data_IF_143685480997
#
_entry.id   IF_143685480997
#
_cell.length_a   1.000
_cell.length_b   1.000
_cell.length_c   1.000
_cell.angle_alpha   90.00
_cell.angle_beta   90.00
_cell.angle_gamma   90.00
#
_symmetry.space_group_name_H-M   'P 1'
#
loop_
_entity.id
_entity.type
_entity.pdbx_description
1 polymer ?
#
# COMPACT_ATOMS: atom_id res chain seq x y z
N UNK A 1 -4.93 5.64 -4.98
CA UNK A 1 -3.76 6.03 -4.23
C UNK A 1 -2.99 4.73 -3.96
N UNK A 2 -1.08 5.34 -3.85
CA UNK A 2 -0.47 3.41 -3.87
C UNK A 2 0.58 4.21 -2.91
N UNK A 3 0.98 3.18 -2.11
CA UNK A 3 1.85 3.87 -0.69
C UNK A 3 2.85 3.12 -1.10
N UNK A 4 4.37 3.56 -1.27
CA UNK A 4 5.41 2.32 -0.93
C UNK A 4 6.22 2.92 0.06
N UNK A 5 6.18 1.95 1.01
CA UNK A 5 6.50 2.41 2.19
C UNK A 5 7.18 0.56 3.42
N UNK A 6 7.83 1.12 4.12
CA UNK A 6 8.21 -0.44 5.25
C UNK A 6 7.10 0.06 6.31
N UNK A 7 6.08 0.86 6.25
CA UNK A 7 5.43 0.67 7.24
C UNK A 7 5.66 1.59 8.41
N UNK A 8 6.87 2.14 8.70
CA UNK A 8 7.19 2.94 9.70
C UNK A 8 6.62 4.10 9.75
N UNK A 9 5.73 4.42 10.73
CA UNK A 9 5.85 5.98 10.68
C UNK A 9 5.45 6.70 11.90
N UNK A 10 6.03 7.92 12.26
CA UNK A 10 7.64 8.51 12.66
C UNK A 10 6.78 9.63 13.63
N UNK A 11 5.92 10.50 12.46
CA UNK A 11 5.66 11.71 11.94
C UNK A 11 4.36 12.03 11.49
N UNK A 12 3.24 12.90 11.65
CA UNK A 12 2.40 13.11 10.89
C UNK A 12 0.90 12.35 11.63
N UNK A 13 0.15 12.41 10.87
CA UNK A 13 -1.66 11.52 11.36
C UNK A 13 -1.59 10.52 11.46
N UNK A 14 -2.36 10.06 12.32
CA UNK A 14 -1.88 8.12 12.59
C UNK A 14 -2.64 7.42 10.61
N UNK A 15 -1.77 6.99 10.38
CA UNK A 15 -2.34 5.77 9.00
C UNK A 15 -2.94 5.73 8.95
N UNK A 16 -3.37 4.77 9.40
CA UNK A 16 -4.87 4.08 9.98
C UNK A 16 -5.89 5.35 9.68
N UNK A 17 -5.82 6.14 10.19
CA UNK A 17 -7.18 6.96 10.18
C UNK A 17 -6.97 7.75 8.81
N UNK A 18 -5.75 8.03 8.53
CA UNK A 18 -5.75 8.82 7.22
C UNK A 18 -5.94 8.01 5.87
N UNK A 19 -6.04 6.55 6.36
CA UNK A 19 -6.20 5.62 5.17
C UNK A 19 -7.53 5.73 5.03
N UNK A 20 -8.58 6.12 6.37
CA UNK A 20 -10.15 5.28 6.10
C UNK A 20 -10.81 6.50 6.01
N UNK A 21 -10.24 7.93 5.90
CA UNK A 21 -10.59 9.44 5.28
C UNK A 21 -10.42 9.15 3.79
N UNK A 22 -9.24 8.65 3.48
CA UNK A 22 -9.07 9.01 2.10
C UNK A 22 -10.02 7.45 1.76
N UNK A 23 -10.07 6.08 1.96
CA UNK A 23 -11.19 5.70 1.64
C UNK A 23 -13.06 5.87 1.84
N UNK A 24 -13.08 7.10 2.96
CA UNK A 24 -14.61 7.80 2.71
C UNK A 24 -14.21 8.54 1.30
N UNK A 25 -13.41 9.38 0.69
CA UNK A 25 -13.49 10.07 0.07
C UNK A 25 -13.36 9.43 -1.27
N UNK A 26 -13.45 7.98 -1.37
CA UNK A 26 -13.58 7.47 -2.80
C UNK A 26 -12.37 6.61 -3.51
N UNK A 27 -11.26 6.92 -2.49
CA UNK A 27 -10.25 6.63 -3.15
C UNK A 27 -9.61 5.08 -2.56
N UNK A 28 -9.38 4.33 -3.80
CA UNK A 28 -8.77 3.13 -3.63
C UNK A 28 -7.56 2.90 -3.47
N UNK A 29 -7.37 2.18 -1.83
CA UNK A 29 -6.06 2.67 -1.31
C UNK A 29 -5.19 1.28 -0.91
N UNK A 30 -3.92 1.40 -2.14
CA UNK A 30 -2.64 0.42 -2.13
C UNK A 30 -1.76 0.17 -1.33
N UNK A 31 -1.21 -0.59 -0.79
CA UNK A 31 0.25 -0.57 0.41
C UNK A 31 0.92 -1.52 -0.56
N UNK A 32 2.60 -0.96 -0.68
CA UNK A 32 3.14 -1.77 -1.10
C UNK A 32 4.40 -2.13 -0.02
N UNK A 33 5.07 -3.15 0.20
CA UNK A 33 6.44 -2.89 1.13
C UNK A 33 7.47 -3.37 0.59
N UNK A 34 8.53 -3.31 0.52
CA UNK A 34 9.68 -4.17 0.16
C UNK A 34 10.60 -5.38 1.21
N UNK A 35 10.31 -6.62 0.71
CA UNK A 35 10.48 -7.70 1.11
C UNK A 35 12.17 -8.15 1.58
N UNK A 36 13.10 -7.60 0.92
CA UNK A 36 14.34 -7.35 0.96
C UNK A 36 14.81 -7.40 2.50
N UNK A 37 15.45 -8.35 2.85
CA UNK A 37 16.09 -8.29 4.50
C UNK A 37 17.16 -8.41 4.24
N UNK A 38 18.06 -6.93 5.08
CA UNK A 38 19.30 -6.70 5.39
C UNK A 38 19.79 -7.39 6.74
N UNK A 39 20.90 -7.58 6.66
CA UNK A 39 21.35 -8.07 8.45
C UNK A 39 21.38 -6.55 9.51
N UNK A 40 20.57 -6.26 10.49
CA UNK A 40 20.44 -5.92 10.93
C UNK A 40 19.72 -4.23 10.80
N UNK A 41 18.74 -4.36 9.56
CA UNK A 41 17.94 -3.53 9.23
C UNK A 41 17.04 -3.68 10.48
N UNK A 42 16.17 -2.45 10.17
CA UNK A 42 14.50 -2.10 10.73
C UNK A 42 13.70 -3.06 10.31
N UNK A 43 12.99 -4.10 10.84
CA UNK A 43 11.88 -4.89 9.94
C UNK A 43 10.57 -4.39 9.09
N UNK A 44 10.02 -4.61 8.43
CA UNK A 44 8.68 -4.02 7.87
C UNK A 44 8.02 -4.37 9.20
N UNK A 45 6.63 -3.15 9.20
CA UNK A 45 6.13 -2.96 9.89
C UNK A 45 4.66 -3.73 9.10
N UNK A 46 4.03 -5.24 8.91
CA UNK A 46 3.03 -5.11 8.56
C UNK A 46 1.76 -5.16 8.99
N UNK A 47 1.47 -4.16 10.50
CA UNK A 47 0.23 -4.44 10.85
C UNK A 47 0.08 -3.22 9.93
N UNK A 48 0.96 -1.96 9.86
CA UNK A 48 0.39 -0.68 9.27
C UNK A 48 -0.09 -0.52 7.59
N UNK A 49 1.15 -1.20 6.88
CA UNK A 49 0.91 -1.47 5.99
C UNK A 49 -0.81 -2.30 5.20
N UNK A 50 -1.32 -3.56 6.40
CA UNK A 50 -2.66 -3.70 7.11
C UNK A 50 -3.26 -2.57 7.00
N UNK A 51 -3.10 -1.90 7.66
CA UNK A 51 -4.00 -0.64 8.30
C UNK A 51 -4.02 0.59 6.78
N UNK A 52 -2.82 0.79 6.28
CA UNK A 52 -3.54 1.45 5.05
C UNK A 52 -3.93 0.96 3.95
N UNK A 53 -3.73 -0.34 3.62
CA UNK A 53 -4.26 -1.43 2.17
C UNK A 53 -5.76 -1.27 2.74
N UNK A 54 -6.73 -1.02 1.43
CA UNK A 54 -8.21 -1.13 1.83
C UNK A 54 -8.18 -2.72 2.50
N UNK A 55 -7.60 -3.67 1.81
CA UNK A 55 -7.83 -5.04 2.18
C UNK A 55 -6.85 -5.71 1.77
N UNK A 56 -6.77 -7.32 1.89
CA UNK A 56 -5.81 -8.36 1.43
C UNK A 56 -5.23 -8.01 -0.22
N UNK A 57 -6.16 -8.29 -0.62
CA UNK A 57 -6.03 -7.57 -2.28
C UNK A 57 -5.48 -6.49 -2.59
N UNK A 58 -5.20 -5.31 -1.62
CA UNK A 58 -4.52 -4.10 -1.92
C UNK A 58 -3.21 -3.91 -1.13
N UNK A 59 -2.51 -5.24 -1.25
CA UNK A 59 -1.39 -4.89 -0.62
C UNK A 59 -0.71 -6.27 -1.69
N UNK A 60 1.03 -5.29 -1.61
CA UNK A 60 1.74 -5.74 -2.45
C UNK A 60 2.96 -5.74 -2.02
N UNK A 61 4.11 -6.26 -2.46
CA UNK A 61 5.40 -6.47 -2.39
C UNK A 61 6.06 -5.48 -3.51
N UNK A 62 7.31 -5.61 -3.82
CA UNK A 62 8.29 -5.20 -4.26
C UNK A 62 8.49 -6.88 -5.61
N UNK A 63 7.83 -7.87 -4.71
CA UNK A 63 8.04 -9.31 -6.06
C UNK A 63 6.68 -8.80 -6.57
N UNK A 64 5.37 -8.36 -6.77
CA UNK A 64 4.29 -9.03 -7.18
C UNK A 64 3.38 -7.56 -7.58
N UNK A 65 4.50 -6.48 -7.37
CA UNK A 65 3.47 -4.74 -7.25
C UNK A 65 3.80 -4.82 -8.73
N UNK A 66 4.16 -5.78 -10.11
CA UNK A 66 3.63 -5.90 -11.64
C UNK A 66 2.40 -5.69 -11.47
N UNK A 67 1.86 -6.85 -10.78
CA UNK A 67 0.36 -6.90 -10.97
C UNK A 67 -0.36 -5.59 -10.43
N UNK A 68 -0.09 -5.31 -9.77
CA UNK A 68 -0.73 -3.61 -9.39
C UNK A 68 -1.09 -2.59 -10.63
N UNK A 69 0.58 -2.94 -11.11
CA UNK A 69 0.57 -1.70 -12.25
C UNK A 69 -0.39 -2.65 -13.02
N UNK A 70 -0.65 -3.44 -13.84
CA UNK A 70 -1.66 -4.56 -14.80
C UNK A 70 -2.95 -3.65 -14.08
N UNK A 71 -3.69 -3.80 -12.93
CA UNK A 71 -4.79 -3.65 -12.36
C UNK A 71 -5.18 -2.47 -12.60
N UNK A 72 -3.82 -1.18 -12.52
CA UNK A 72 -4.14 0.07 -12.19
C UNK A 72 -4.55 0.49 -13.85
N UNK A 73 -3.70 -0.01 -14.82
CA UNK A 73 -3.74 -0.26 -16.58
C UNK A 73 -5.11 -0.42 -16.95
N UNK A 74 -5.18 -1.60 -16.28
CA UNK A 74 -7.19 -2.01 -16.41
C UNK A 74 -7.65 -0.86 -16.51
N UNK A 75 -7.91 -0.21 -15.15
CA UNK A 75 -9.20 0.41 -14.31
C UNK A 75 -8.82 1.78 -15.45
N UNK A 76 -7.62 2.44 -15.78
CA UNK A 76 -7.64 3.45 -16.94
C UNK A 76 -7.66 3.19 -18.65
N UNK A 77 -8.03 1.58 -18.99
CA UNK A 77 -7.88 1.53 -20.35
C UNK A 77 -9.36 1.87 -20.63
N UNK A 78 -9.72 2.63 -21.79
CA UNK A 78 -11.19 3.16 -22.58
C UNK A 78 -12.09 2.10 -22.28
N UNK A 79 -12.92 2.44 -21.51
CA UNK A 79 -14.05 1.07 -21.89
C UNK A 79 -14.27 0.83 -23.78
N UNK A 80 -14.34 0.04 -23.97
CA UNK A 80 -14.35 -0.49 -25.66
C UNK A 80 -16.11 -0.08 -25.74
#
# INVERSE_FOLDING_TARGET
MIVFTDGWSNKGPEPEQAARNAVAQGFELYSVSYTGKVENAVTINDYTLEAIAQDAQHKFTDKNFDQLIERVRRRNLKCL
#
